data_IF_340457705436
#
_entry.id   IF_340457705436
#
_cell.length_a   1.000
_cell.length_b   1.000
_cell.length_c   1.000
_cell.angle_alpha   90.00
_cell.angle_beta   90.00
_cell.angle_gamma   90.00
#
_symmetry.space_group_name_H-M   'P 1'
#
loop_
_entity.id
_entity.type
_entity.pdbx_description
1 polymer ?
#
# COMPACT_ATOMS: atom_id res chain seq x y z
N UNK A 1 24.73 13.25 -16.62
CA UNK A 1 24.41 11.68 -16.10
C UNK A 1 23.03 12.37 -16.04
N UNK A 2 22.27 11.19 -17.31
CA UNK A 2 20.32 11.77 -17.38
C UNK A 2 19.75 10.91 -16.27
N UNK A 3 18.51 10.57 -16.67
CA UNK A 3 17.04 10.24 -16.37
C UNK A 3 17.43 8.47 -16.21
N UNK A 4 18.48 8.14 -17.28
CA UNK A 4 19.03 6.38 -17.33
C UNK A 4 18.68 5.79 -16.31
N UNK A 5 19.82 6.07 -15.10
CA UNK A 5 19.31 5.12 -13.42
C UNK A 5 17.83 4.89 -13.99
N UNK A 6 17.46 5.74 -13.24
CA UNK A 6 16.15 5.94 -12.81
C UNK A 6 15.29 5.01 -13.85
N UNK A 7 15.41 4.96 -15.04
CA UNK A 7 14.52 4.20 -16.10
C UNK A 7 14.98 2.90 -15.80
N UNK A 8 15.92 2.48 -15.69
CA UNK A 8 16.59 1.21 -15.71
C UNK A 8 16.01 0.57 -14.62
N UNK A 9 16.40 1.08 -13.31
CA UNK A 9 15.24 1.16 -12.06
C UNK A 9 13.92 0.05 -12.16
N UNK A 10 13.53 1.78 -12.46
CA UNK A 10 11.90 1.06 -12.71
C UNK A 10 11.46 0.10 -13.67
N UNK A 11 12.48 -0.34 -14.50
CA UNK A 11 12.42 -1.23 -15.36
C UNK A 11 12.54 -2.67 -14.85
N UNK A 12 14.19 -2.39 -13.98
CA UNK A 12 14.14 -3.63 -13.02
C UNK A 12 13.26 -4.32 -11.53
N UNK A 13 12.34 -2.84 -11.49
CA UNK A 13 11.68 -2.94 -10.35
C UNK A 13 10.22 -3.82 -11.19
N UNK A 14 9.94 -3.19 -11.86
CA UNK A 14 8.58 -3.84 -12.97
C UNK A 14 9.00 -5.24 -13.24
N UNK A 15 10.33 -5.80 -13.58
CA UNK A 15 10.14 -7.67 -14.25
C UNK A 15 10.82 -7.97 -12.17
N UNK A 16 11.09 -7.55 -11.47
CA UNK A 16 11.17 -8.09 -10.56
C UNK A 16 9.39 -8.47 -10.24
N UNK A 17 8.26 -7.45 -9.93
CA UNK A 17 7.10 -7.46 -9.31
C UNK A 17 6.91 -8.98 -10.01
N UNK A 18 6.42 -8.54 -11.66
CA UNK A 18 6.14 -9.65 -13.04
C UNK A 18 6.42 -10.97 -12.03
N UNK A 19 7.55 -11.49 -12.07
CA UNK A 19 8.57 -12.67 -11.19
C UNK A 19 7.80 -13.41 -10.14
N UNK A 20 7.72 -12.30 -9.31
CA UNK A 20 7.46 -12.51 -7.57
C UNK A 20 5.94 -12.83 -8.10
N UNK A 21 4.78 -11.81 -8.82
CA UNK A 21 3.59 -12.44 -9.19
C UNK A 21 3.27 -13.83 -9.69
N UNK A 22 4.16 -13.97 -10.82
CA UNK A 22 4.32 -14.92 -11.10
C UNK A 22 3.98 -16.33 -10.29
N UNK A 23 5.36 -16.28 -9.57
CA UNK A 23 5.74 -17.29 -8.62
C UNK A 23 5.02 -17.43 -6.96
N UNK A 24 4.09 -16.12 -6.72
CA UNK A 24 3.73 -16.20 -5.68
C UNK A 24 2.15 -16.64 -6.03
N UNK A 25 1.47 -15.72 -7.11
CA UNK A 25 0.04 -16.23 -7.91
C UNK A 25 -0.52 -16.92 -8.93
N UNK A 26 0.47 -17.20 -9.45
CA UNK A 26 0.23 -18.22 -10.75
C UNK A 26 -0.51 -17.60 -11.54
N UNK A 27 -0.42 -16.27 -12.10
CA UNK A 27 -1.13 -15.58 -13.18
C UNK A 27 -2.45 -16.13 -14.23
N UNK A 28 -1.75 -17.31 -14.31
CA UNK A 28 -2.95 -18.14 -15.56
C UNK A 28 -3.80 -18.66 -14.29
N UNK A 29 -4.47 -18.53 -13.33
CA UNK A 29 -5.26 -19.57 -12.63
C UNK A 29 -5.90 -18.18 -11.93
N UNK A 30 -6.04 -17.03 -12.07
CA UNK A 30 -6.54 -16.14 -10.85
C UNK A 30 -7.11 -14.80 -12.10
N UNK A 31 -8.33 -14.49 -11.77
CA UNK A 31 -9.08 -13.19 -13.33
C UNK A 31 -8.18 -12.20 -12.94
N UNK A 32 -7.75 -11.64 -14.15
CA UNK A 32 -7.46 -10.76 -14.75
C UNK A 32 -7.27 -9.38 -13.75
N UNK A 33 -8.38 -8.76 -13.12
CA UNK A 33 -8.71 -7.63 -12.81
C UNK A 33 -7.91 -8.16 -11.04
N UNK A 34 -7.70 -9.26 -10.77
CA UNK A 34 -6.95 -9.91 -9.38
C UNK A 34 -5.71 -9.51 -9.36
N UNK A 35 -5.10 -10.21 -10.79
CA UNK A 35 -3.59 -9.80 -11.28
C UNK A 35 -3.10 -8.75 -11.29
N UNK A 36 -3.58 -7.92 -12.07
CA UNK A 36 -3.29 -6.48 -12.59
C UNK A 36 -3.69 -5.26 -11.23
N UNK A 37 -4.45 -5.45 -10.52
CA UNK A 37 -4.35 -5.02 -8.55
C UNK A 37 -3.46 -5.47 -7.86
N UNK A 38 -3.29 -6.28 -7.83
CA UNK A 38 -2.19 -6.76 -7.41
C UNK A 38 -0.72 -6.44 -7.73
N UNK A 39 -0.51 -6.31 -8.97
CA UNK A 39 0.81 -6.48 -9.60
C UNK A 39 0.86 -4.55 -9.33
N UNK A 40 -0.22 -3.94 -9.50
CA UNK A 40 0.05 -2.02 -9.79
C UNK A 40 0.29 -1.87 -8.16
N UNK A 41 -0.09 -2.48 -7.12
CA UNK A 41 0.04 -2.57 -5.60
C UNK A 41 1.23 -2.49 -5.53
N UNK A 42 2.00 -4.01 -5.52
CA UNK A 42 3.31 -4.20 -5.10
C UNK A 42 4.18 -3.76 -6.30
N UNK A 43 4.16 -2.72 -7.68
CA UNK A 43 4.49 -2.02 -7.92
C UNK A 43 5.36 -0.78 -7.90
N UNK A 44 4.08 -0.09 -7.38
CA UNK A 44 4.31 1.07 -6.65
C UNK A 44 5.11 1.18 -5.34
N UNK A 45 4.75 -0.07 -4.38
CA UNK A 45 5.15 -0.29 -2.88
C UNK A 45 7.09 -0.44 -3.19
N UNK A 46 7.20 -0.77 -4.27
CA UNK A 46 8.60 -1.36 -4.59
C UNK A 46 9.25 -0.34 -4.95
N UNK A 47 8.29 0.72 -6.11
CA UNK A 47 9.07 1.65 -6.93
C UNK A 47 9.60 2.88 -5.48
N UNK A 48 8.04 3.09 -4.23
CA UNK A 48 8.84 3.96 -3.22
C UNK A 48 10.44 4.00 -2.81
N UNK A 49 10.76 2.75 -2.29
CA UNK A 49 11.98 2.30 -1.94
C UNK A 49 12.92 2.67 -2.97
N UNK A 50 12.77 3.06 -3.94
CA UNK A 50 14.08 3.92 -4.88
C UNK A 50 13.91 5.59 -5.38
N UNK A 51 12.73 5.90 -5.68
CA UNK A 51 12.41 6.46 -5.82
C UNK A 51 12.06 8.11 -4.68
N UNK A 52 12.23 7.02 -3.65
CA UNK A 52 12.06 8.25 -2.14
C UNK A 52 13.64 8.45 -1.60
N UNK A 53 14.41 8.14 -1.90
CA UNK A 53 15.74 8.57 -1.48
C UNK A 53 16.10 9.52 -2.59
N UNK A 54 15.93 8.93 -4.09
CA UNK A 54 16.72 10.48 -5.07
C UNK A 54 15.39 11.58 -4.65
N UNK A 55 14.21 11.40 -4.63
CA UNK A 55 13.54 12.53 -4.11
C UNK A 55 13.98 13.57 -3.43
N UNK A 56 14.39 12.64 -2.29
CA UNK A 56 15.11 13.51 -1.12
C UNK A 56 16.76 14.06 -1.83
N UNK A 57 17.25 13.88 -2.20
CA UNK A 57 18.53 13.96 -3.38
C UNK A 57 18.47 15.32 -3.80
N UNK A 58 17.31 15.09 -4.85
CA UNK A 58 16.61 16.56 -5.62
C UNK A 58 16.63 17.19 -4.58
N UNK A 59 15.85 17.37 -3.64
CA UNK A 59 15.28 18.37 -2.82
C UNK A 59 16.74 19.13 -2.22
N UNK A 60 17.76 18.15 -1.68
CA UNK A 60 18.93 18.42 -1.41
C UNK A 60 19.65 19.88 -2.09
N UNK A 61 19.56 19.28 -3.52
CA UNK A 61 20.12 19.75 -4.36
C UNK A 61 19.61 21.09 -4.65
N UNK A 62 18.22 21.25 -4.81
CA UNK A 62 17.35 22.70 -4.72
C UNK A 62 18.02 23.58 -3.37
N UNK A 63 17.75 23.05 -2.76
CA UNK A 63 18.06 23.76 -1.19
C UNK A 63 19.54 24.07 -1.59
N UNK A 64 20.50 23.57 -1.97
CA UNK A 64 22.00 24.00 -2.27
C UNK A 64 21.66 25.03 -2.98
N UNK A 65 21.22 25.15 -4.49
CA UNK A 65 21.32 26.17 -5.18
C UNK A 65 20.65 27.41 -4.71
N UNK A 66 19.42 27.20 -4.00
CA UNK A 66 19.06 28.25 -3.19
C UNK A 66 20.19 29.29 -2.12
N UNK A 67 20.43 28.32 -1.25
CA UNK A 67 21.70 28.48 -0.47
C UNK A 67 23.04 29.58 -1.22
N UNK A 68 23.32 28.98 -2.25
CA UNK A 68 24.44 29.15 -3.58
C UNK A 68 24.32 31.25 -3.83
N UNK A 69 22.49 31.30 -4.14
CA UNK A 69 22.21 32.06 -4.69
C UNK A 69 21.66 33.59 -3.63
N UNK A 70 21.90 32.76 -2.29
CA UNK A 70 21.80 33.76 -1.61
C UNK A 70 23.36 34.25 -1.08
N UNK A 71 23.83 33.68 -0.76
CA UNK A 71 25.55 33.47 -0.65
C UNK A 71 26.30 34.66 -1.40
N UNK A 72 26.67 34.30 -2.93
CA UNK A 72 26.40 35.41 -4.00
C UNK A 72 25.96 36.97 -3.50
N UNK A 73 24.59 37.07 -3.05
CA UNK A 73 24.53 38.45 -2.94
C UNK A 73 24.66 38.79 -1.70
N UNK A 74 25.55 38.30 -0.78
CA UNK A 74 26.14 38.63 0.54
C UNK A 74 27.16 38.92 0.43
N UNK A 75 28.35 37.97 0.00
CA UNK A 75 29.21 38.09 -0.18
C UNK A 75 30.67 37.60 -1.27
N UNK A 76 31.65 38.22 -1.57
CA UNK A 76 32.10 37.67 -2.36
C UNK A 76 33.25 36.50 -1.70
N UNK A 77 32.19 35.16 -1.19
CA UNK A 77 33.09 34.19 -1.16
C UNK A 77 32.70 32.75 -2.29
N UNK A 78 34.06 32.26 -1.89
CA UNK A 78 34.18 30.96 -3.23
C UNK A 78 33.00 30.22 -3.74
N UNK A 79 32.62 29.67 -4.55
CA UNK A 79 31.89 29.18 -5.05
C UNK A 79 31.39 27.64 -4.38
N UNK A 80 30.37 27.37 -3.82
CA UNK A 80 29.90 26.61 -3.65
C UNK A 80 29.32 25.79 -4.60
N UNK A 81 29.60 24.30 -4.79
CA UNK A 81 29.16 23.43 -5.57
C UNK A 81 28.56 22.62 -5.37
N UNK A 82 26.96 22.61 -6.09
CA UNK A 82 25.81 21.91 -5.49
C UNK A 82 26.35 20.89 -7.13
N UNK A 83 26.62 19.34 -6.23
CA UNK A 83 26.54 18.14 -7.25
C UNK A 83 24.97 17.77 -7.64
N UNK A 84 25.10 17.97 -8.90
CA UNK A 84 23.99 17.26 -9.33
C UNK A 84 23.43 15.77 -9.11
N UNK A 85 22.49 15.05 -8.56
CA UNK A 85 22.47 13.82 -7.84
C UNK A 85 22.38 12.92 -9.39
N UNK A 86 23.03 11.72 -9.22
CA UNK A 86 22.52 10.58 -10.49
C UNK A 86 21.06 10.26 -10.59
N UNK A 87 20.71 10.30 -11.84
CA UNK A 87 19.09 10.27 -11.99
C UNK A 87 18.20 11.52 -11.48
N UNK A 88 18.61 12.54 -11.97
CA UNK A 88 17.93 13.62 -11.90
C UNK A 88 17.12 13.92 -12.49
N UNK A 89 15.82 14.22 -12.40
CA UNK A 89 14.40 14.39 -13.22
C UNK A 89 13.84 15.83 -12.92
N UNK A 90 13.28 16.34 -14.14
CA UNK A 90 12.56 17.63 -13.91
C UNK A 90 11.15 17.53 -12.78
N UNK A 91 11.14 18.50 -11.78
CA UNK A 91 10.47 18.95 -11.31
C UNK A 91 9.04 17.93 -11.56
N UNK A 92 8.44 18.50 -12.89
CA UNK A 92 7.27 17.92 -13.02
C UNK A 92 6.98 17.10 -13.68
N UNK A 93 8.28 16.31 -13.96
CA UNK A 93 7.96 14.80 -14.00
C UNK A 93 7.77 14.10 -12.89
N UNK A 94 8.32 14.31 -11.87
CA UNK A 94 8.46 13.64 -10.59
C UNK A 94 7.04 13.70 -9.80
N UNK A 95 7.05 15.37 -9.89
CA UNK A 95 5.16 15.80 -9.49
C UNK A 95 4.30 14.96 -10.31
N UNK A 96 4.34 14.78 -11.56
CA UNK A 96 3.43 13.67 -12.02
C UNK A 96 3.80 12.42 -11.87
N UNK A 97 4.96 11.85 -11.26
CA UNK A 97 5.14 10.49 -10.94
C UNK A 97 4.46 10.46 -9.40
N UNK A 98 4.49 11.16 -8.12
CA UNK A 98 3.93 11.24 -7.32
C UNK A 98 2.58 11.06 -7.14
N UNK A 99 1.78 12.21 -8.10
CA UNK A 99 0.64 12.43 -8.16
C UNK A 99 0.04 10.76 -9.11
N UNK A 100 0.52 10.25 -9.64
CA UNK A 100 0.17 8.98 -10.14
C UNK A 100 0.60 8.03 -8.93
N UNK A 101 0.87 7.77 -8.25
CA UNK A 101 1.38 6.95 -7.56
C UNK A 101 0.61 7.26 -6.14
N UNK A 102 -0.21 8.44 -5.79
CA UNK A 102 -0.59 8.70 -4.97
C UNK A 102 -2.64 8.48 -5.35
N UNK A 103 -2.48 8.79 -6.09
CA UNK A 103 -4.09 8.72 -6.55
C UNK A 103 -4.37 7.29 -6.91
N UNK A 104 -3.44 6.77 -7.74
CA UNK A 104 -3.96 5.22 -7.90
C UNK A 104 -4.28 3.82 -6.38
N UNK A 105 -3.00 4.51 -6.21
CA UNK A 105 -2.97 4.30 -4.37
C UNK A 105 -4.43 4.13 -3.62
N UNK A 106 -4.50 5.15 -3.67
CA UNK A 106 -5.93 5.45 -3.04
C UNK A 106 -7.31 5.16 -3.75
N UNK A 107 -7.41 5.01 -4.95
CA UNK A 107 -8.26 4.40 -5.78
C UNK A 107 -8.22 2.83 -5.39
N UNK A 108 -7.29 2.27 -5.40
CA UNK A 108 -6.69 0.85 -5.05
C UNK A 108 -7.14 0.41 -3.49
N UNK A 109 -6.51 1.47 -2.38
CA UNK A 109 -7.11 1.09 -1.25
C UNK A 109 -8.63 1.38 -0.94
N UNK A 110 -9.19 2.25 -1.25
CA UNK A 110 -10.45 2.61 -0.91
C UNK A 110 -11.56 1.91 -1.93
N UNK A 111 -11.60 1.56 -2.86
CA UNK A 111 -12.12 0.85 -4.01
C UNK A 111 -11.83 -0.36 -4.28
N UNK A 112 -10.76 -0.69 -5.30
CA UNK A 112 -10.51 -1.90 -5.58
C UNK A 112 -10.79 -3.23 -4.67
N UNK A 113 -9.72 -3.01 -3.29
CA UNK A 113 -9.09 -4.50 -2.77
C UNK A 113 -10.32 -4.47 -1.97
N UNK A 114 -11.25 -3.16 -1.05
CA UNK A 114 -12.32 -3.84 -0.42
C UNK A 114 -13.39 -4.29 -1.37
N UNK A 115 -13.02 -3.91 -2.51
CA UNK A 115 -14.41 -4.45 -3.49
C UNK A 115 -14.27 -5.78 -3.62
N UNK A 116 -12.91 -6.18 -3.96
CA UNK A 116 -12.61 -7.61 -4.21
C UNK A 116 -12.11 -8.77 -2.92
N UNK A 117 -12.34 -8.11 -1.70
CA UNK A 117 -12.37 -9.18 -0.58
C UNK A 117 -13.74 -9.18 -0.31
N UNK A 118 -15.11 -8.13 -0.21
CA UNK A 118 -16.21 -8.62 -0.66
C UNK A 118 -17.04 -9.42 -1.11
N UNK A 119 -16.27 -9.44 -2.34
CA UNK A 119 -16.74 -10.24 -3.50
C UNK A 119 -16.36 -11.71 -3.05
N UNK A 120 -14.91 -11.95 -2.59
CA UNK A 120 -14.61 -13.08 -2.54
C UNK A 120 -15.15 -13.96 -1.35
N UNK A 121 -15.70 -12.77 -0.39
CA UNK A 121 -16.21 -13.44 0.76
C UNK A 121 -17.60 -13.67 0.94
N UNK A 122 -18.67 -13.39 -0.02
CA UNK A 122 -19.53 -13.42 -0.57
C UNK A 122 -20.06 -14.76 -1.16
N UNK A 123 -21.21 -15.78 -0.16
CA UNK A 123 -21.05 -17.02 -0.04
C UNK A 123 -22.34 -17.21 -1.65
N UNK A 124 -22.84 -16.13 -1.86
CA UNK A 124 -23.71 -16.58 -3.27
C UNK A 124 -22.68 -17.53 -4.55
N UNK A 125 -23.81 -18.44 -5.49
CA UNK A 125 -23.20 -19.11 -6.11
C UNK A 125 -23.34 -18.47 -7.51
N UNK A 126 -23.51 -16.97 -7.68
CA UNK A 126 -23.50 -16.46 -9.31
C UNK A 126 -22.80 -15.32 -9.07
N UNK A 127 -22.34 -14.77 -10.19
CA UNK A 127 -21.45 -14.11 -10.35
C UNK A 127 -21.92 -12.27 -9.90
N UNK A 128 -23.05 -12.86 -11.13
CA UNK A 128 -23.95 -11.16 -9.91
C UNK A 128 -24.47 -11.65 -8.91
N UNK A 129 -24.83 -12.00 -8.25
CA UNK A 129 -25.25 -12.25 -6.71
C UNK A 129 -23.67 -11.73 -5.85
N UNK A 130 -22.75 -12.36 -6.37
CA UNK A 130 -21.90 -11.71 -5.42
C UNK A 130 -21.19 -9.97 -5.80
N UNK A 131 -21.75 -9.91 -6.95
CA UNK A 131 -21.43 -8.65 -7.42
C UNK A 131 -22.41 -7.78 -6.59
N UNK A 132 -23.72 -8.01 -6.40
CA UNK A 132 -24.71 -6.93 -5.70
C UNK A 132 -24.37 -6.93 -4.16
N UNK A 133 -24.39 -8.31 -3.39
CA UNK A 133 -23.82 -8.76 -1.90
C UNK A 133 -22.59 -7.89 -1.70
N UNK A 134 -21.27 -7.69 -2.55
CA UNK A 134 -20.17 -7.16 -2.79
C UNK A 134 -20.26 -5.36 -2.70
N UNK A 135 -21.06 -5.04 -3.67
CA UNK A 135 -21.15 -3.66 -3.29
C UNK A 135 -22.54 -3.45 -2.27
N UNK A 136 -23.36 -4.24 -1.90
CA UNK A 136 -24.11 -3.82 -0.97
C UNK A 136 -23.34 -3.76 0.52
N UNK A 137 -22.55 -4.42 0.61
CA UNK A 137 -21.71 -4.63 1.91
C UNK A 137 -20.25 -3.56 2.10
N UNK A 138 -19.85 -3.34 1.26
CA UNK A 138 -19.46 -2.14 1.26
C UNK A 138 -19.81 -0.72 1.23
N UNK A 139 -21.34 -0.52 0.46
CA UNK A 139 -21.88 0.61 0.85
C UNK A 139 -22.32 0.90 2.01
N UNK A 140 -22.92 -0.29 2.96
CA UNK A 140 -23.08 -0.26 4.15
C UNK A 140 -21.79 0.33 5.20
N UNK A 141 -20.55 -0.35 4.62
CA UNK A 141 -19.32 -0.10 5.81
C UNK A 141 -19.33 1.26 5.55
N UNK A 142 -19.06 2.08 4.23
CA UNK A 142 -18.91 3.16 3.69
C UNK A 142 -19.84 4.50 4.03
N UNK A 143 -20.99 3.78 4.29
CA UNK A 143 -22.02 4.64 4.88
C UNK A 143 -21.97 5.17 6.66
N UNK A 144 -21.39 4.16 7.15
CA UNK A 144 -21.15 4.12 8.87
C UNK A 144 -20.21 4.88 8.82
N UNK A 145 -19.10 5.33 8.16
CA UNK A 145 -17.40 5.82 7.86
C UNK A 145 -18.56 7.49 7.81
N UNK A 146 -18.90 7.48 6.60
CA UNK A 146 -19.58 8.42 6.19
C UNK A 146 -20.92 9.46 7.40
N UNK A 147 -21.19 8.59 8.04
CA UNK A 147 -22.22 9.13 9.12
C UNK A 147 -20.92 9.58 10.59
N UNK A 148 -20.04 8.82 10.53
CA UNK A 148 -19.26 9.50 11.92
C UNK A 148 -18.23 10.40 11.35
N UNK A 149 -18.10 10.07 9.89
CA UNK A 149 -17.48 11.75 9.84
C UNK A 149 -18.52 13.06 9.87
N UNK A 150 -19.49 13.02 9.13
CA UNK A 150 -20.49 14.20 9.13
C UNK A 150 -20.74 14.66 10.94
N UNK A 151 -20.63 13.47 11.69
CA UNK A 151 -20.91 13.82 13.21
C UNK A 151 -19.35 14.92 13.60
N UNK A 152 -18.66 14.14 12.89
CA UNK A 152 -17.12 15.24 13.46
C UNK A 152 -17.08 16.46 12.45
N UNK A 153 -17.67 16.56 11.48
CA UNK A 153 -18.04 17.84 10.93
C UNK A 153 -18.81 18.55 11.42
N UNK A 154 -19.73 18.73 11.65
CA UNK A 154 -20.61 19.43 12.26
C UNK A 154 -20.34 20.02 13.66
N UNK A 155 -19.74 19.08 14.69
CA UNK A 155 -18.75 19.46 15.65
C UNK A 155 -17.65 20.49 15.63
N UNK A 156 -16.88 20.45 14.00
CA UNK A 156 -15.84 21.51 13.56
C UNK A 156 -16.33 22.60 13.68
N UNK A 157 -17.83 22.61 12.63
CA UNK A 157 -18.24 23.44 12.83
C UNK A 157 -18.80 24.66 14.09
N UNK A 158 -19.64 23.90 14.93
CA UNK A 158 -19.39 24.43 16.26
C UNK A 158 -18.47 25.02 16.95
N UNK A 159 -17.65 24.26 16.75
CA UNK A 159 -16.06 25.06 17.58
C UNK A 159 -15.35 25.83 16.31
N UNK A 160 -16.19 26.63 15.53
CA UNK A 160 -16.21 27.56 14.61
C UNK A 160 -14.82 27.66 13.75
N UNK A 161 -15.02 26.32 12.92
CA UNK A 161 -14.09 26.10 11.62
C UNK A 161 -14.80 26.39 10.44
N UNK A 162 -14.16 26.92 9.29
CA UNK A 162 -14.81 27.46 8.16
C UNK A 162 -14.93 26.27 7.35
N UNK A 163 -15.69 25.57 6.71
CA UNK A 163 -15.93 24.78 5.99
C UNK A 163 -15.74 25.51 4.83
N UNK A 164 -14.69 25.22 3.62
CA UNK A 164 -14.32 25.68 2.13
C UNK A 164 -14.35 24.51 1.55
N UNK A 165 -14.77 24.15 0.56
CA UNK A 165 -14.42 22.81 -0.67
C UNK A 165 -12.82 22.54 -0.33
N UNK A 166 -12.02 23.40 -0.69
CA UNK A 166 -10.71 23.50 -0.29
C UNK A 166 -10.23 23.06 1.29
N UNK A 167 -10.66 23.24 2.27
CA UNK A 167 -10.77 22.96 3.79
C UNK A 167 -11.01 21.53 3.55
N UNK A 168 -12.39 20.97 3.39
CA UNK A 168 -12.80 20.02 3.40
C UNK A 168 -11.95 18.59 2.34
N UNK A 169 -11.54 18.87 1.35
CA UNK A 169 -10.83 18.40 0.66
C UNK A 169 -9.10 18.33 1.17
N UNK A 170 -8.77 19.16 1.71
CA UNK A 170 -7.22 18.75 2.61
C UNK A 170 -7.89 18.35 3.96
N UNK A 171 -9.30 18.30 4.09
CA UNK A 171 -9.40 17.08 5.85
C UNK A 171 -9.72 15.81 5.18
N UNK A 172 -10.20 15.38 4.46
CA UNK A 172 -10.49 14.25 3.41
C UNK A 172 -9.17 13.31 3.55
N UNK A 173 -7.80 14.31 2.83
CA UNK A 173 -6.77 14.11 2.48
C UNK A 173 -5.82 13.72 3.15
N UNK A 174 -6.08 14.45 4.76
CA UNK A 174 -5.14 14.41 5.69
C UNK A 174 -5.50 13.15 6.40
N UNK A 175 -7.25 13.08 6.51
CA UNK A 175 -7.79 11.48 7.41
C UNK A 175 -7.98 10.54 6.97
N UNK A 176 -7.08 10.36 5.34
CA UNK A 176 -6.80 8.59 4.53
C UNK A 176 -5.88 8.89 4.97
N UNK A 177 -4.61 9.79 5.14
CA UNK A 177 -3.49 9.73 5.45
C UNK A 177 -2.88 9.28 7.00
N UNK A 178 -3.66 9.58 7.66
CA UNK A 178 -3.48 9.11 9.04
C UNK A 178 -4.50 7.74 9.28
N UNK A 179 -5.46 7.15 8.61
CA UNK A 179 -5.65 5.80 8.57
C UNK A 179 -4.48 5.00 8.31
N UNK A 180 -3.29 4.82 7.01
CA UNK A 180 -2.81 4.58 6.64
C UNK A 180 -1.72 4.38 7.78
N UNK A 181 -1.12 5.70 8.39
CA UNK A 181 -0.05 5.97 9.65
C UNK A 181 -0.89 4.73 10.60
N UNK A 182 -1.97 4.93 10.94
CA UNK A 182 -2.35 4.43 12.35
C UNK A 182 -2.09 2.57 11.71
N UNK A 183 -2.37 2.28 10.87
CA UNK A 183 -2.49 0.62 9.95
C UNK A 183 -1.05 0.45 10.44
N UNK A 184 0.18 1.66 9.59
CA UNK A 184 1.06 1.26 9.60
C UNK A 184 1.81 1.16 11.22
N UNK A 185 1.43 1.68 11.81
CA UNK A 185 2.11 1.94 13.35
C UNK A 185 1.44 0.47 14.23
N UNK A 186 0.47 -0.29 13.97
CA UNK A 186 -0.17 -1.56 14.21
C UNK A 186 0.40 -2.46 13.71
N UNK A 187 0.82 -2.07 12.18
CA UNK A 187 1.55 -3.70 11.24
C UNK A 187 2.33 -3.81 11.87
N UNK A 188 3.35 -2.38 11.76
CA UNK A 188 4.81 -2.58 12.22
C UNK A 188 5.43 -3.15 12.74
N UNK A 189 5.00 -3.54 14.01
CA UNK A 189 5.38 -4.18 15.29
C UNK A 189 4.93 -5.70 15.16
N UNK A 190 4.40 -6.17 14.16
CA UNK A 190 4.20 -7.47 13.52
C UNK A 190 5.73 -7.58 12.65
N UNK A 191 5.45 -6.61 11.70
CA UNK A 191 7.10 -7.27 10.97
C UNK A 191 8.46 -6.70 10.80
N UNK A 192 8.45 -6.24 12.15
CA UNK A 192 9.89 -6.08 12.90
C UNK A 192 9.93 -7.02 13.74
N UNK A 193 9.14 -7.95 14.55
CA UNK A 193 8.94 -8.95 15.82
C UNK A 193 8.90 -9.84 14.63
N UNK A 194 7.85 -10.82 14.22
CA UNK A 194 7.45 -11.96 14.23
C UNK A 194 7.81 -12.33 12.45
N UNK A 195 8.41 -11.42 12.21
CA UNK A 195 8.42 -11.93 10.40
C UNK A 195 10.24 -12.16 10.76
N UNK A 196 11.33 -11.57 11.18
CA UNK A 196 12.79 -12.01 11.37
C UNK A 196 12.59 -13.45 12.38
N UNK A 197 12.01 -13.71 13.50
CA UNK A 197 11.70 -15.02 14.93
C UNK A 197 11.01 -15.97 13.58
N UNK A 198 10.39 -15.46 12.92
CA UNK A 198 9.69 -16.67 12.12
C UNK A 198 10.45 -17.26 10.65
N UNK A 199 11.56 -16.55 10.62
CA UNK A 199 12.83 -16.98 9.53
C UNK A 199 13.48 -17.55 10.38
N UNK A 200 14.20 -17.29 11.46
CA UNK A 200 15.59 -17.77 12.48
C UNK A 200 14.70 -19.22 13.06
N UNK A 201 13.26 -19.19 13.45
CA UNK A 201 12.97 -20.58 13.21
C UNK A 201 12.70 -21.88 12.12
N UNK A 202 12.32 -20.84 11.10
CA UNK A 202 12.59 -21.99 9.97
C UNK A 202 13.95 -22.48 9.37
N UNK A 203 14.67 -21.55 9.60
CA UNK A 203 16.21 -22.46 9.43
C UNK A 203 16.52 -23.59 10.94
N UNK A 204 15.65 -23.39 11.65
CA UNK A 204 16.38 -25.02 12.55
C UNK A 204 15.25 -25.79 12.74
N UNK A 205 15.81 -27.32 12.13
CA UNK A 205 14.87 -28.08 11.42
C UNK A 205 14.38 -28.74 12.78
N UNK A 206 15.02 -28.77 13.57
CA UNK A 206 14.03 -29.46 14.83
C UNK A 206 12.56 -29.14 15.17
N UNK A 207 12.69 -27.89 15.48
CA UNK A 207 11.90 -27.03 15.21
C UNK A 207 10.45 -26.95 14.62
N UNK A 208 11.21 -26.54 13.18
CA UNK A 208 10.39 -27.20 11.87
C UNK A 208 10.00 -28.26 12.10
N UNK A 209 10.18 -29.41 12.66
CA UNK A 209 9.86 -30.54 12.26
C UNK A 209 8.93 -31.14 13.04
N UNK A 210 8.76 -30.39 14.41
CA UNK A 210 7.81 -30.42 15.50
C UNK A 210 6.46 -29.60 15.03
N UNK A 211 7.25 -28.24 14.82
CA UNK A 211 5.80 -27.26 14.12
C UNK A 211 5.09 -28.08 12.83
N UNK A 212 5.58 -29.03 12.35
CA UNK A 212 5.01 -29.29 10.77
C UNK A 212 3.94 -30.74 11.41
N UNK A 213 4.49 -31.25 12.54
CA UNK A 213 3.88 -32.84 13.15
C UNK A 213 2.90 -32.05 13.80
N UNK A 214 3.07 -31.09 14.77
CA UNK A 214 1.85 -30.13 15.36
C UNK A 214 0.78 -30.03 14.56
N UNK A 215 1.24 -29.26 13.33
CA UNK A 215 0.52 -29.06 12.68
C UNK A 215 -0.43 -29.85 11.76
N UNK A 216 0.01 -30.74 11.37
CA UNK A 216 -0.46 -32.24 10.80
C UNK A 216 -1.82 -32.64 11.76
N UNK A 217 -1.14 -32.73 12.70
CA UNK A 217 -2.65 -33.38 14.50
C UNK A 217 -3.33 -32.23 14.05
N UNK A 218 -3.50 -30.65 14.10
CA UNK A 218 -4.27 -30.27 14.21
C UNK A 218 -5.23 -30.29 12.71
N UNK A 219 -4.51 -30.52 11.26
CA UNK A 219 -5.20 -30.36 10.92
C UNK A 219 -6.36 -31.24 10.06
N UNK A 220 -5.22 -32.43 10.88
CA UNK A 220 -6.08 -33.93 10.84
C UNK A 220 -7.62 -33.43 11.80
N UNK A 221 -7.96 -33.26 12.93
CA UNK A 221 -8.48 -32.75 13.41
C UNK A 221 -9.53 -32.07 13.50
N UNK A 222 -9.34 -31.28 12.82
CA UNK A 222 -10.03 -30.25 12.06
C UNK A 222 -10.80 -30.91 10.91
N UNK A 223 -10.42 -31.72 9.80
CA UNK A 223 -10.62 -32.00 8.72
C UNK A 223 -11.78 -32.97 9.44
N UNK A 224 -11.30 -33.45 10.55
CA UNK A 224 -12.18 -34.76 11.12
C UNK A 224 -13.65 -33.86 11.58
N UNK A 225 -13.89 -32.95 12.46
CA UNK A 225 -14.77 -31.89 12.94
C UNK A 225 -15.77 -31.63 11.62
N UNK A 226 -14.75 -31.35 10.87
CA UNK A 226 -15.78 -31.02 9.47
C UNK A 226 -16.37 -32.00 8.92
N UNK A 227 -15.79 -32.90 8.60
CA UNK A 227 -16.60 -34.40 8.23
C UNK A 227 -17.86 -34.88 9.18
N UNK A 228 -17.66 -34.90 10.57
CA UNK A 228 -18.51 -35.11 11.78
C UNK A 228 -19.66 -34.30 10.94
N UNK A 229 -19.46 -32.88 11.01
CA UNK A 229 -20.20 -31.23 10.90
C UNK A 229 -20.92 -32.21 9.68
N UNK A 230 -20.83 -32.54 8.61
CA UNK A 230 -21.45 -33.00 7.65
C UNK A 230 -21.93 -34.13 7.60
N UNK A 231 -22.19 -35.06 8.30
CA UNK A 231 -22.95 -36.38 8.51
C UNK A 231 -24.15 -35.98 9.21
N UNK A 232 -24.07 -35.03 10.42
CA UNK A 232 -24.81 -34.15 11.63
C UNK A 232 -25.99 -33.73 10.71
N UNK A 233 -25.66 -32.60 9.39
CA UNK A 233 -26.33 -31.97 9.10
C UNK A 233 -27.11 -32.73 7.40
N UNK A 234 -26.69 -34.18 6.82
CA UNK A 234 -27.15 -34.63 6.49
C UNK A 234 -28.16 -36.25 6.57
N UNK A 235 -27.87 -35.75 8.52
CA UNK A 235 -28.76 -36.78 8.97
C UNK A 235 -30.09 -36.38 9.00
#
# INVERSE_FOLDING_TARGET
>A
MGAGPLVIELVAVFVLTALLLNKYADWRRHHLIVVLSTFIGWYFSFIIIFVLPLDVAITFYHRCEVEQARLVNTTLSEPLYCEKPGGYIPDLVLLTLWRIVYWSAQCLTWIVLPFMQSYVNAGDFTAYGKMKAALFNNAVYYGIYMLVFVILLIYAVIKGVVINMEHLKVILISASNTWGLFLLVVLLGYGFVELPRSLWHRGSRDYLLNKTYFNLDKMSGDKSEAEDGIKETYR
#
